data_IF_369827024109
#
_entry.id   IF_369827024109
#
_cell.length_a   1.000
_cell.length_b   1.000
_cell.length_c   1.000
_cell.angle_alpha   90.00
_cell.angle_beta   90.00
_cell.angle_gamma   90.00
#
_symmetry.space_group_name_H-M   'P 1'
#
loop_
_entity.id
_entity.type
_entity.pdbx_description
1 polymer ?
#
# COMPACT_ATOMS: atom_id res chain seq x y z
N UNK A 1 -12.20 4.72 1.47
CA UNK A 1 -11.17 5.88 1.14
C UNK A 1 -10.02 5.66 2.42
N UNK A 2 -10.27 5.20 3.24
CA UNK A 2 -8.68 5.33 4.54
C UNK A 2 -7.95 4.57 3.39
N UNK A 3 -8.09 3.75 3.09
CA UNK A 3 -7.02 2.52 2.43
C UNK A 3 -6.38 3.50 1.20
N UNK A 4 -6.94 4.25 0.40
CA UNK A 4 -6.56 5.48 -0.64
C UNK A 4 -5.59 6.06 -0.05
N UNK A 5 -5.95 7.02 1.09
CA UNK A 5 -5.15 7.53 2.07
C UNK A 5 -3.51 6.78 2.57
N UNK A 6 -3.46 5.52 3.10
CA UNK A 6 -2.74 5.14 3.41
C UNK A 6 -1.62 4.97 2.14
N UNK A 7 -2.11 4.23 1.02
CA UNK A 7 -1.23 4.51 -0.02
C UNK A 7 -0.75 5.65 -0.48
N UNK A 8 -1.76 6.53 -0.52
CA UNK A 8 -0.88 8.00 -1.19
C UNK A 8 0.07 8.40 0.32
N UNK A 9 0.13 7.87 1.54
CA UNK A 9 1.22 7.85 2.30
C UNK A 9 2.07 7.14 2.17
N UNK A 10 2.09 6.69 1.79
CA UNK A 10 3.29 5.33 1.43
C UNK A 10 4.26 6.18 -0.15
N UNK A 11 3.39 7.09 -0.61
CA UNK A 11 3.92 7.77 -2.00
C UNK A 11 4.51 8.69 -1.04
N UNK A 12 4.47 9.31 -0.32
CA UNK A 12 4.43 10.72 -0.23
C UNK A 12 5.94 10.39 0.44
N UNK A 13 5.90 9.15 1.78
CA UNK A 13 6.93 8.73 2.45
C UNK A 13 8.65 8.25 1.56
N UNK A 14 7.78 7.89 0.52
CA UNK A 14 8.88 7.36 -0.44
C UNK A 14 9.38 8.59 -0.86
N UNK A 15 8.70 9.34 -1.19
CA UNK A 15 9.57 10.65 -2.02
C UNK A 15 9.82 11.66 -1.06
N UNK A 16 9.75 11.54 -0.18
CA UNK A 16 10.44 11.78 1.30
C UNK A 16 9.44 13.21 1.69
N UNK A 17 8.28 13.46 0.95
CA UNK A 17 7.55 15.09 0.88
C UNK A 17 6.39 14.69 0.36
N UNK A 18 5.41 15.84 1.10
CA UNK A 18 3.84 15.64 0.48
C UNK A 18 3.98 16.54 -1.04
N UNK A 19 2.67 16.19 -1.40
CA UNK A 19 2.77 17.23 -3.18
C UNK A 19 2.91 18.85 -2.60
N UNK A 20 2.61 19.39 -1.38
CA UNK A 20 2.65 20.63 -1.43
C UNK A 20 4.62 21.15 -1.23
N UNK A 21 5.14 20.03 -0.84
CA UNK A 21 6.84 20.30 -0.91
C UNK A 21 7.44 20.21 0.52
N UNK A 22 6.25 20.05 1.12
CA UNK A 22 6.54 19.74 2.40
C UNK A 22 7.57 18.30 3.26
N UNK A 23 8.35 18.73 3.75
CA UNK A 23 8.80 17.16 4.16
C UNK A 23 8.06 16.36 4.87
N UNK A 24 7.89 15.00 5.11
CA UNK A 24 7.26 13.91 5.32
C UNK A 24 7.99 13.53 6.54
N UNK A 25 7.00 13.82 7.75
CA UNK A 25 7.86 13.75 9.17
C UNK A 25 8.30 12.77 9.95
N UNK A 26 7.70 11.52 9.36
CA UNK A 26 6.94 10.80 10.04
C UNK A 26 7.99 9.33 8.85
N UNK A 27 9.09 8.12 9.81
CA UNK A 27 9.06 7.14 8.95
C UNK A 27 8.20 6.14 8.91
N UNK A 28 7.64 5.57 7.70
CA UNK A 28 6.54 4.30 7.48
C UNK A 28 7.21 2.51 7.87
N UNK A 29 7.11 1.94 8.81
CA UNK A 29 7.55 0.48 8.87
C UNK A 29 6.80 -0.16 8.07
N UNK A 30 5.28 -0.30 7.52
CA UNK A 30 4.79 -0.85 7.02
C UNK A 30 3.29 -0.14 6.63
N UNK A 31 2.80 -0.50 5.64
CA UNK A 31 1.07 0.00 4.83
C UNK A 31 0.45 -1.19 4.88
N UNK A 32 -1.22 -1.03 4.89
CA UNK A 32 -1.92 -2.04 4.72
C UNK A 32 -3.07 -1.28 3.68
N UNK A 33 -3.79 -1.73 2.98
CA UNK A 33 -4.68 -0.98 2.15
C UNK A 33 -5.89 -2.66 1.51
N UNK A 34 -6.54 -2.39 2.81
CA UNK A 34 -7.77 -3.31 2.18
C UNK A 34 -8.87 -2.54 1.09
N UNK A 35 -9.54 -3.27 -0.11
CA UNK A 35 -10.67 -3.07 -0.50
C UNK A 35 -10.15 -1.21 -1.32
N UNK A 36 -8.69 -0.99 -1.76
CA UNK A 36 -8.66 0.67 -1.58
C UNK A 36 -8.01 0.89 -3.32
N UNK A 37 -7.85 1.83 -3.30
CA UNK A 37 -7.22 2.07 -4.59
C UNK A 37 -5.63 3.31 -4.39
N UNK A 38 -4.66 3.21 -5.12
CA UNK A 38 -3.54 4.45 -5.26
C UNK A 38 -4.24 5.68 -6.43
N UNK A 39 -4.68 6.96 -5.18
CA UNK A 39 -4.66 8.34 -5.52
C UNK A 39 -3.54 8.91 -6.56
N UNK A 40 -3.46 9.47 -7.36
CA UNK A 40 -2.50 10.39 -7.64
C UNK A 40 -1.08 9.88 -8.86
N UNK A 41 -1.65 8.12 -9.22
CA UNK A 41 -0.96 7.14 -9.72
C UNK A 41 -0.03 7.57 -10.85
N UNK A 42 -0.59 8.68 -11.47
CA UNK A 42 0.09 9.41 -12.61
C UNK A 42 1.42 10.72 -12.41
N UNK A 43 1.78 10.92 -11.28
CA UNK A 43 2.57 11.62 -10.77
C UNK A 43 3.59 10.90 -9.94
N UNK A 44 3.21 9.86 -9.73
CA UNK A 44 4.15 8.72 -8.81
C UNK A 44 5.57 9.20 -9.67
N UNK A 45 5.68 8.65 -10.57
CA UNK A 45 7.13 8.20 -11.26
C UNK A 45 7.78 8.85 -11.08
N UNK A 46 7.05 9.97 -11.80
CA UNK A 46 7.95 11.37 -12.12
C UNK A 46 8.40 11.87 -10.56
N UNK A 47 7.97 11.47 -9.82
CA UNK A 47 8.37 12.45 -8.26
C UNK A 47 9.53 11.27 -7.93
N UNK A 48 9.74 10.06 -8.57
CA UNK A 48 10.94 9.26 -7.76
C UNK A 48 11.76 9.08 -8.78
N UNK A 49 11.36 9.30 -9.77
CA UNK A 49 12.72 9.90 -10.87
C UNK A 49 14.05 10.62 -10.64
N UNK A 50 15.13 10.39 -10.16
CA UNK A 50 16.45 11.19 -10.12
C UNK A 50 16.81 11.07 -9.25
N UNK A 51 15.90 10.12 -8.04
CA UNK A 51 16.10 10.55 -6.51
C UNK A 51 16.47 8.86 -6.04
N UNK A 52 17.93 8.51 -5.77
CA UNK A 52 17.91 7.17 -4.90
C UNK A 52 17.58 7.12 -3.83
N UNK A 53 17.46 8.03 -2.62
CA UNK A 53 16.68 7.50 -1.57
C UNK A 53 15.16 7.89 -1.25
N UNK A 54 14.56 8.13 -2.25
CA UNK A 54 13.31 7.93 -2.90
C UNK A 54 13.00 6.23 -3.31
N UNK A 55 13.59 5.93 -4.29
CA UNK A 55 13.73 4.62 -4.58
C UNK A 55 14.02 3.19 -4.03
N UNK A 56 15.00 3.99 -3.10
CA UNK A 56 16.02 2.88 -1.65
C UNK A 56 13.83 2.55 -0.69
N UNK A 57 13.68 4.29 -0.14
CA UNK A 57 12.42 4.06 0.64
C UNK A 57 11.57 3.30 -0.30
N UNK A 58 11.19 3.21 -1.12
CA UNK A 58 10.28 2.65 -1.42
C UNK A 58 10.37 0.88 -2.02
N UNK A 59 11.49 0.67 -2.27
CA UNK A 59 12.43 -0.63 -2.23
C UNK A 59 12.00 -1.00 -0.85
N UNK A 60 12.21 -1.04 0.36
CA UNK A 60 12.64 -1.19 1.48
C UNK A 60 10.99 -1.48 2.01
N UNK A 61 9.97 -0.03 1.93
CA UNK A 61 8.66 -0.21 2.33
C UNK A 61 7.67 -1.48 2.16
N UNK A 62 7.62 -2.21 3.06
CA UNK A 62 6.09 -2.94 3.02
C UNK A 62 5.01 -2.77 3.16
N UNK A 63 4.25 -2.99 1.75
CA UNK A 63 2.88 -2.81 1.60
C UNK A 63 2.26 -4.03 1.41
N UNK A 64 1.02 -4.25 2.45
CA UNK A 64 0.01 -5.26 1.54
C UNK A 64 -1.55 -4.40 1.02
N UNK A 65 -2.13 -5.12 -0.29
CA UNK A 65 -2.86 -4.94 -0.30
C UNK A 65 -3.58 -5.84 -0.03
N UNK A 66 -4.92 -5.45 -0.16
CA UNK A 66 -6.12 -6.76 -0.23
C UNK A 66 -7.31 -6.23 -0.59
N UNK A 67 -7.62 -6.93 -2.38
CA UNK A 67 -9.19 -6.46 -2.61
C UNK A 67 -10.46 -7.59 -3.05
N UNK A 68 -11.31 -7.51 -2.58
CA UNK A 68 -12.54 -8.28 -3.18
C UNK A 68 -13.07 -8.45 -4.69
N UNK A 69 -12.77 -9.88 -5.13
CA UNK A 69 -13.25 -9.72 -7.04
C UNK A 69 -14.85 -9.37 -7.01
N UNK A 70 -15.57 -9.15 -5.70
CA UNK A 70 -17.06 -8.54 -6.29
C UNK A 70 -17.23 -7.44 -5.39
N UNK A 71 -16.34 -6.72 -5.11
CA UNK A 71 -16.39 -5.29 -4.50
C UNK A 71 -16.97 -4.37 -5.84
N UNK A 72 -18.23 -3.78 -5.37
CA UNK A 72 -18.99 -3.17 -6.18
C UNK A 72 -18.61 -1.79 -5.82
N UNK A 73 -18.22 -1.19 -4.90
CA UNK A 73 -17.95 -0.30 -4.58
C UNK A 73 -16.89 0.60 -5.16
N UNK A 74 -15.69 -0.45 -5.04
CA UNK A 74 -14.43 0.22 -5.73
C UNK A 74 -14.34 -0.95 -6.11
N UNK A 75 -13.93 -1.11 -7.85
CA UNK A 75 -13.65 -2.07 -8.74
C UNK A 75 -12.58 -2.79 -8.49
N UNK A 76 -12.75 -4.00 -8.48
CA UNK A 76 -11.27 -5.21 -7.93
C UNK A 76 -9.94 -4.55 -8.68
N UNK A 77 -10.31 -3.99 -10.34
CA UNK A 77 -9.33 -3.52 -11.12
C UNK A 77 -8.53 -2.04 -11.09
N UNK A 78 -9.11 -1.58 -9.69
CA UNK A 78 -8.42 -0.19 -9.57
C UNK A 78 -7.32 -1.00 -8.38
N UNK A 79 -7.73 -2.13 -7.25
CA UNK A 79 -6.84 -2.43 -6.87
C UNK A 79 -5.62 -2.92 -7.50
N UNK A 80 -5.54 -4.38 -7.96
CA UNK A 80 -4.88 -4.23 -9.69
C UNK A 80 -3.82 -3.42 -10.14
N UNK A 81 -4.55 -2.13 -10.60
CA UNK A 81 -3.86 -0.82 -11.18
C UNK A 81 -2.88 -0.52 -10.51
N UNK A 82 -3.72 -0.18 -9.33
CA UNK A 82 -3.13 0.57 -7.64
C UNK A 82 -1.64 -0.60 -7.53
N UNK A 83 -1.40 -1.66 -7.73
CA UNK A 83 -0.49 -2.97 -7.36
C UNK A 83 0.97 -2.15 -8.56
N UNK A 84 0.45 -2.47 -9.53
CA UNK A 84 0.78 -2.31 -11.02
C UNK A 84 2.06 -1.05 -10.80
N UNK A 85 0.75 -0.17 -10.72
CA UNK A 85 1.63 1.27 -10.24
C UNK A 85 2.29 1.42 -9.59
N UNK A 86 2.43 0.52 -8.34
CA UNK A 86 3.43 0.68 -7.33
C UNK A 86 4.67 -0.17 -7.45
N UNK A 87 4.48 -1.13 -8.54
CA UNK A 87 5.68 -2.19 -8.62
C UNK A 87 5.98 -1.12 -9.84
N UNK A 88 5.74 -0.79 -10.84
CA UNK A 88 6.75 -0.13 -11.75
C UNK A 88 7.25 1.20 -11.53
N UNK A 89 6.63 1.91 -9.84
CA UNK A 89 7.56 2.80 -9.58
C UNK A 89 8.53 1.97 -8.61
N UNK A 90 8.78 1.14 -8.48
CA UNK A 90 9.87 0.80 -7.31
C UNK A 90 9.66 0.17 -6.25
N UNK A 91 8.27 0.30 -5.90
CA UNK A 91 7.52 -0.38 -4.85
C UNK A 91 8.30 -2.12 -4.76
N UNK A 92 9.08 -2.76 -4.47
CA UNK A 92 9.68 -3.93 -4.74
C UNK A 92 9.30 -4.86 -3.38
N UNK A 93 8.54 -4.26 -2.37
CA UNK A 93 7.70 -5.21 -1.11
C UNK A 93 6.56 -5.09 -0.99
N UNK A 94 5.60 -5.30 -1.97
CA UNK A 94 4.48 -5.64 -2.20
C UNK A 94 3.99 -7.30 -1.95
N UNK A 95 2.88 -7.16 -1.37
CA UNK A 95 1.59 -8.44 -1.59
C UNK A 95 0.68 -7.73 -1.85
N UNK A 96 -0.30 -8.61 -2.96
CA UNK A 96 -1.69 -8.52 -3.23
C UNK A 96 -2.23 -9.39 -3.10
N UNK A 97 -3.44 -9.40 -2.56
CA UNK A 97 -4.36 -10.15 -1.74
C UNK A 97 -5.56 -10.44 -2.71
N UNK A 98 -6.14 -11.40 -2.91
CA UNK A 98 -6.96 -11.39 -3.67
C UNK A 98 -8.52 -12.28 -2.96
N UNK A 99 -9.69 -11.78 -2.70
CA UNK A 99 -10.64 -12.91 -2.15
C UNK A 99 -12.12 -13.00 -3.26
N UNK A 100 -11.87 -14.19 -3.24
CA UNK A 100 -12.69 -14.48 -4.46
C UNK A 100 -14.60 -14.06 -3.82
N UNK A 101 -15.55 -13.44 -4.40
CA UNK A 101 -16.90 -13.40 -3.34
C UNK A 101 -16.83 -12.64 -2.44
N UNK A 102 -15.68 -11.83 -2.09
CA UNK A 102 -15.67 -10.33 -0.86
C UNK A 102 -16.10 -9.61 -2.18
N UNK A 103 -17.16 -8.42 -1.20
CA UNK A 103 -17.58 -7.27 -1.59
C UNK A 103 -16.49 -6.15 -0.96
N UNK A 104 -17.37 -5.17 -0.56
CA UNK A 104 -16.74 -4.33 -0.19
C UNK A 104 -16.83 -3.62 1.20
N UNK A 105 -16.43 -4.66 1.93
CA UNK A 105 -16.15 -5.03 3.52
C UNK A 105 -15.52 -6.10 3.92
N UNK A 106 -15.04 -6.30 5.33
CA UNK A 106 -13.93 -7.50 5.41
C UNK A 106 -14.35 -8.53 6.02
N UNK A 107 -13.40 -9.62 6.06
CA UNK A 107 -13.93 -11.13 6.89
C UNK A 107 -12.84 -11.45 7.63
N UNK A 108 -13.07 -13.01 8.25
CA UNK A 108 -12.47 -13.04 9.31
C UNK A 108 -11.17 -13.55 8.38
N UNK A 109 -10.99 -14.52 7.63
CA UNK A 109 -10.01 -14.45 6.87
C UNK A 109 -9.08 -13.47 5.84
N UNK A 110 -9.33 -12.53 5.73
CA UNK A 110 -8.82 -11.50 5.09
C UNK A 110 -7.50 -10.79 6.50
N UNK A 111 -9.00 -10.35 7.45
CA UNK A 111 -8.04 -10.39 8.61
C UNK A 111 -6.92 -11.25 9.54
N UNK A 112 -7.45 -12.18 9.60
CA UNK A 112 -6.14 -13.20 9.70
C UNK A 112 -5.22 -13.35 8.46
N UNK A 113 -4.91 -12.87 7.62
CA UNK A 113 -4.06 -12.46 6.48
C UNK A 113 -3.27 -11.64 7.07
N UNK A 114 -3.71 -10.24 7.37
CA UNK A 114 -3.56 -8.80 7.56
C UNK A 114 -2.66 -9.61 8.91
N UNK A 115 -3.15 -10.23 10.31
CA UNK A 115 -2.44 -10.19 11.24
C UNK A 115 -0.74 -11.11 11.47
N UNK A 116 -1.37 -11.76 10.45
CA UNK A 116 -0.37 -13.00 10.06
C UNK A 116 0.82 -12.47 8.89
N UNK A 117 0.30 -11.61 8.37
CA UNK A 117 1.40 -10.63 7.45
C UNK A 117 1.94 -9.51 8.33
N UNK A 118 1.57 -8.43 9.57
CA UNK A 118 2.03 -8.06 10.14
C UNK A 118 2.90 -8.38 11.26
N UNK A 119 2.88 -9.55 11.51
CA UNK A 119 3.45 -10.40 12.61
C UNK A 119 4.58 -10.44 12.25
N UNK A 120 4.74 -11.66 10.62
CA UNK A 120 6.00 -11.40 9.73
C UNK A 120 6.78 -9.77 9.49
N UNK A 121 6.26 -9.11 9.94
CA UNK A 121 7.06 -7.70 9.47
C UNK A 121 7.72 -6.81 10.38
N UNK A 122 6.85 -6.90 11.19
CA UNK A 122 7.40 -5.98 12.78
C UNK A 122 7.85 -6.39 13.95
N UNK A 123 8.03 -7.87 13.51
CA UNK A 123 8.62 -8.44 14.89
C UNK A 123 7.34 -8.78 16.34
N UNK A 124 6.44 -8.26 16.18
CA UNK A 124 5.17 -8.14 17.05
C UNK A 124 5.22 -9.62 17.75
N UNK A 125 5.84 -9.62 19.11
CA UNK A 125 6.27 -10.31 19.82
C UNK A 125 4.58 -11.10 20.51
N UNK A 126 4.28 -11.96 20.02
CA UNK A 126 2.68 -12.32 20.41
C UNK A 126 2.71 -13.00 21.91
N UNK A 127 3.38 -11.96 22.93
CA UNK A 127 3.35 -12.49 24.38
C UNK A 127 2.16 -11.13 24.77
N UNK A 128 1.09 -11.36 24.85
CA UNK A 128 0.43 -11.59 26.39
C UNK A 128 -1.32 -11.74 26.11
#
# INVERSE_FOLDING_TARGET
>A
MGAAAALHSAACYAHGKFSSGTPYPITLSAVVSLSGWLPCSRTLRGKMEGSHMAARRAASLPILLSHGRADEVVPYRNGERSTEFLRSSGFSYLTFKSYNGLGHYTIPEEMDDVCRWLSSRLSVDRSR
#
